data_IF_499319463718
#
_entry.id   IF_499319463718
#
_cell.length_a   1.000
_cell.length_b   1.000
_cell.length_c   1.000
_cell.angle_alpha   90.00
_cell.angle_beta   90.00
_cell.angle_gamma   90.00
#
_symmetry.space_group_name_H-M   'P 1'
#
loop_
_entity.id
_entity.type
_entity.pdbx_description
1 polymer ?
#
# COMPACT_ATOMS: atom_id res chain seq x y z
N UNK A 1 -33.66 -26.60 42.75
CA UNK A 1 -32.78 -26.53 41.96
C UNK A 1 -31.70 -27.45 42.25
N UNK A 2 -31.58 -28.43 41.71
CA UNK A 2 -31.50 -29.74 42.03
C UNK A 2 -29.44 -29.53 42.14
N UNK A 3 -28.71 -29.61 43.30
CA UNK A 3 -27.43 -29.71 43.56
C UNK A 3 -26.34 -30.40 42.81
N UNK A 4 -27.04 -31.74 42.41
CA UNK A 4 -26.40 -32.48 41.16
C UNK A 4 -26.31 -31.92 39.62
N UNK A 5 -27.23 -30.97 39.32
CA UNK A 5 -27.56 -30.12 38.32
C UNK A 5 -26.41 -29.18 38.04
N UNK A 6 -26.29 -28.73 39.45
CA UNK A 6 -25.12 -27.76 39.63
C UNK A 6 -23.83 -28.11 39.27
N UNK A 7 -23.78 -29.14 40.05
CA UNK A 7 -22.29 -29.69 40.06
C UNK A 7 -22.07 -30.36 38.51
N UNK A 8 -22.87 -31.50 38.18
CA UNK A 8 -22.66 -31.54 37.02
C UNK A 8 -22.11 -30.36 35.92
N UNK A 9 -22.85 -29.66 35.63
CA UNK A 9 -22.42 -28.16 35.20
C UNK A 9 -21.31 -27.77 34.98
N UNK A 10 -20.79 -27.59 36.41
CA UNK A 10 -19.99 -27.31 36.96
C UNK A 10 -18.72 -27.74 36.38
N UNK A 11 -18.79 -29.04 36.69
CA UNK A 11 -17.62 -30.34 36.80
C UNK A 11 -17.13 -30.22 34.85
N UNK A 12 -18.41 -30.17 34.27
CA UNK A 12 -18.48 -30.67 32.33
C UNK A 12 -18.03 -28.94 32.17
N UNK A 13 -17.85 -27.81 32.60
CA UNK A 13 -17.20 -26.78 32.36
C UNK A 13 -16.06 -26.58 32.48
N UNK A 14 -15.62 -26.81 33.96
CA UNK A 14 -13.88 -27.05 34.00
C UNK A 14 -12.94 -28.28 33.36
N UNK A 15 -13.74 -29.09 32.90
CA UNK A 15 -13.03 -29.86 31.73
C UNK A 15 -12.80 -29.60 30.41
N UNK A 16 -13.72 -29.19 29.91
CA UNK A 16 -13.60 -27.96 28.68
C UNK A 16 -13.11 -27.04 29.10
N UNK A 17 -12.65 -25.87 29.83
CA UNK A 17 -11.88 -24.56 30.17
C UNK A 17 -10.37 -25.04 30.43
N UNK A 18 -10.46 -26.19 31.06
CA UNK A 18 -9.06 -27.19 31.39
C UNK A 18 -8.16 -27.38 30.23
N UNK A 19 -9.23 -28.37 29.40
CA UNK A 19 -8.89 -28.54 27.92
C UNK A 19 -8.33 -27.54 26.74
N UNK A 20 -9.43 -26.62 26.98
CA UNK A 20 -8.73 -25.33 26.30
C UNK A 20 -7.65 -24.45 26.64
N UNK A 21 -7.30 -24.67 28.42
CA UNK A 21 -6.14 -24.10 28.97
C UNK A 21 -4.90 -24.91 28.23
N UNK A 22 -4.72 -26.08 28.48
CA UNK A 22 -4.10 -27.17 27.58
C UNK A 22 -3.97 -26.71 26.30
N UNK A 23 -4.50 -26.76 25.57
CA UNK A 23 -4.53 -26.21 24.00
C UNK A 23 -3.80 -25.09 23.76
N UNK A 24 -4.34 -23.96 24.14
CA UNK A 24 -3.70 -22.62 24.54
C UNK A 24 -2.11 -22.71 24.98
N UNK A 25 -1.81 -23.23 26.15
CA UNK A 25 -0.69 -23.61 26.64
C UNK A 25 0.33 -24.66 25.31
N UNK A 26 -0.08 -25.21 25.11
CA UNK A 26 0.79 -26.18 23.85
C UNK A 26 1.08 -24.95 22.73
N UNK A 27 0.15 -24.14 22.36
CA UNK A 27 -0.18 -23.28 21.25
C UNK A 27 1.33 -22.16 21.92
N UNK A 28 1.45 -21.64 22.85
CA UNK A 28 2.12 -20.86 23.14
C UNK A 28 3.66 -21.06 23.37
N UNK A 29 4.04 -22.27 23.20
CA UNK A 29 5.32 -22.56 23.28
C UNK A 29 5.39 -23.16 22.56
N UNK A 30 4.89 -23.89 21.26
CA UNK A 30 4.83 -24.31 20.01
C UNK A 30 4.85 -23.58 18.67
N UNK A 31 4.41 -22.63 18.89
CA UNK A 31 4.21 -21.34 17.68
C UNK A 31 4.86 -20.40 18.31
N UNK A 32 6.29 -19.95 17.19
CA UNK A 32 7.35 -18.94 17.67
C UNK A 32 6.08 -18.18 17.14
N UNK A 33 6.05 -16.95 18.49
CA UNK A 33 5.36 -15.81 18.73
C UNK A 33 6.12 -14.63 19.03
N UNK A 34 7.84 -14.94 19.05
CA UNK A 34 8.76 -14.25 19.27
C UNK A 34 8.80 -13.05 18.12
N UNK A 35 10.31 -12.60 18.66
CA UNK A 35 10.46 -11.33 17.34
C UNK A 35 11.57 -12.30 16.50
N UNK A 36 11.31 -12.13 14.97
CA UNK A 36 12.20 -12.50 14.13
C UNK A 36 13.34 -11.86 13.35
N UNK A 37 14.16 -12.02 12.99
CA UNK A 37 15.56 -11.39 12.63
C UNK A 37 15.38 -11.28 11.04
N UNK A 38 15.28 -10.41 10.19
CA UNK A 38 15.43 -10.55 9.50
C UNK A 38 16.61 -9.76 8.28
N UNK A 39 17.98 -10.23 7.79
CA UNK A 39 18.92 -9.88 7.25
C UNK A 39 18.50 -9.71 5.93
N UNK A 40 18.86 -8.23 5.65
CA UNK A 40 18.79 -7.07 4.54
C UNK A 40 20.18 -7.44 3.48
N UNK A 41 20.53 -7.48 2.49
CA UNK A 41 21.58 -7.53 1.70
C UNK A 41 22.43 -7.96 2.85
N UNK A 42 23.00 -8.21 3.56
CA UNK A 42 23.85 -9.24 4.50
C UNK A 42 24.48 -7.19 5.30
N UNK A 43 23.79 -6.63 5.17
CA UNK A 43 23.93 -4.96 5.89
C UNK A 43 23.51 -4.54 6.97
N UNK A 44 22.21 -5.13 6.63
CA UNK A 44 20.99 -4.56 7.77
C UNK A 44 20.16 -5.55 8.34
N UNK A 45 20.68 -5.51 9.74
CA UNK A 45 19.18 -6.32 10.30
C UNK A 45 18.37 -5.88 11.21
N UNK A 46 17.06 -6.33 11.05
CA UNK A 46 15.64 -5.61 11.54
C UNK A 46 15.40 -6.70 12.36
N UNK A 47 14.71 -6.81 13.85
CA UNK A 47 14.13 -7.32 14.39
C UNK A 47 12.75 -6.90 14.65
N UNK A 48 11.68 -8.00 14.30
CA UNK A 48 10.34 -7.30 14.40
C UNK A 48 9.15 -9.00 14.75
N UNK A 49 8.17 -8.06 14.81
CA UNK A 49 7.24 -9.27 15.82
C UNK A 49 6.75 -10.22 14.75
N UNK A 50 6.88 -11.53 14.38
CA UNK A 50 5.84 -12.81 13.55
C UNK A 50 4.92 -12.44 13.08
N UNK A 51 4.26 -11.99 11.94
CA UNK A 51 3.13 -12.59 12.06
C UNK A 51 2.63 -11.51 10.94
N UNK A 52 3.14 -10.39 10.40
CA UNK A 52 3.08 -9.60 9.16
C UNK A 52 3.36 -9.86 8.00
N UNK A 53 3.38 -9.20 6.72
CA UNK A 53 3.74 -9.48 5.70
C UNK A 53 4.79 -8.83 5.53
N UNK A 54 5.89 -9.71 5.02
CA UNK A 54 7.70 -9.06 4.23
C UNK A 54 7.45 -7.34 3.97
N UNK A 55 6.51 -7.09 3.11
CA UNK A 55 6.51 -5.63 2.75
C UNK A 55 5.99 -4.45 3.74
N UNK A 56 5.19 -4.79 4.89
CA UNK A 56 4.91 -4.13 5.71
C UNK A 56 6.11 -4.12 6.43
N UNK A 57 6.63 -5.33 7.12
CA UNK A 57 7.50 -5.03 7.94
C UNK A 57 8.66 -3.97 7.30
N UNK A 58 9.10 -4.47 6.20
CA UNK A 58 10.23 -3.89 5.53
C UNK A 58 9.57 -2.11 5.70
N UNK A 59 8.46 -1.86 5.39
CA UNK A 59 8.10 -0.13 5.10
C UNK A 59 8.03 0.20 6.47
N UNK A 60 7.73 -0.20 7.50
CA UNK A 60 7.62 -0.35 9.04
C UNK A 60 9.29 0.34 9.43
N UNK A 61 10.56 -0.14 9.05
CA UNK A 61 11.74 -0.14 9.16
C UNK A 61 12.57 0.80 7.95
N UNK A 62 11.74 1.48 7.66
CA UNK A 62 11.90 2.99 6.39
C UNK A 62 12.68 2.06 5.06
N UNK A 63 12.48 0.60 4.91
CA UNK A 63 12.82 -0.25 3.47
C UNK A 63 11.42 -0.30 2.60
N UNK A 64 11.79 0.60 1.70
CA UNK A 64 10.13 1.01 0.58
C UNK A 64 10.47 -0.07 -0.42
N UNK A 65 9.72 -1.41 -0.38
CA UNK A 65 9.77 -1.83 -1.83
C UNK A 65 8.73 -1.49 -2.29
N UNK A 66 9.15 -1.33 -4.18
CA UNK A 66 8.12 -1.12 -5.28
C UNK A 66 7.05 -1.73 -5.06
N UNK A 67 5.76 -0.99 -4.86
CA UNK A 67 4.27 -1.65 -5.16
C UNK A 67 3.33 -0.80 -4.92
N UNK A 68 2.79 -0.98 -6.42
CA UNK A 68 1.91 -0.45 -7.14
C UNK A 68 0.23 -0.80 -6.27
N UNK A 69 0.02 -2.10 -6.19
CA UNK A 69 -0.97 -2.55 -5.54
C UNK A 69 -1.39 -2.56 -4.37
N UNK A 70 -0.54 -1.77 -3.31
CA UNK A 70 -0.96 -2.11 -1.96
C UNK A 70 -0.86 -3.16 -1.20
N UNK A 71 -0.04 -3.99 -1.80
CA UNK A 71 0.49 -5.41 -1.21
C UNK A 71 -0.78 -6.56 -1.24
N UNK A 72 -1.76 -6.45 -2.63
CA UNK A 72 -2.74 -6.75 -2.84
C UNK A 72 -2.04 -8.07 -4.21
N UNK A 73 -1.08 -8.47 -4.42
CA UNK A 73 -0.05 -9.33 -4.68
C UNK A 73 -0.14 -9.44 -6.27
N UNK A 74 -0.77 -8.22 -7.03
CA UNK A 74 -1.30 -8.43 -8.37
C UNK A 74 -0.17 -7.56 -9.27
N UNK A 75 0.64 -6.57 -8.86
CA UNK A 75 1.17 -5.81 -9.81
C UNK A 75 2.96 -6.44 -10.04
N UNK A 76 3.36 -7.81 -9.28
CA UNK A 76 4.70 -7.92 -9.30
C UNK A 76 5.62 -6.79 -9.36
N UNK A 77 5.54 -6.06 -8.56
CA UNK A 77 6.63 -4.79 -7.97
C UNK A 77 7.45 -5.29 -7.13
N UNK A 78 7.06 -5.75 -6.29
CA UNK A 78 7.56 -5.83 -4.68
C UNK A 78 8.15 -7.10 -4.89
N UNK A 79 9.28 -7.49 -5.86
CA UNK A 79 10.15 -8.87 -5.52
C UNK A 79 11.39 -8.07 -5.24
N UNK A 80 11.53 -8.97 -4.14
CA UNK A 80 12.92 -9.45 -3.54
C UNK A 80 12.99 -11.61 -3.81
N UNK A 81 14.19 -11.03 -3.41
CA UNK A 81 15.17 -12.58 -2.85
C UNK A 81 15.24 -13.18 -1.79
N UNK A 82 14.42 -14.40 -1.71
CA UNK A 82 14.79 -14.92 -0.01
C UNK A 82 15.34 -15.95 -0.55
N UNK A 83 16.78 -16.27 0.30
CA UNK A 83 17.87 -16.51 0.57
C UNK A 83 17.61 -18.02 1.52
N UNK A 84 16.88 -17.39 2.65
CA UNK A 84 16.72 -18.42 4.03
C UNK A 84 15.36 -17.98 4.08
N UNK A 85 14.25 -18.38 4.87
CA UNK A 85 12.98 -18.63 5.54
C UNK A 85 12.12 -18.28 4.80
N UNK A 86 10.85 -17.65 5.11
CA UNK A 86 9.74 -17.49 4.31
C UNK A 86 8.94 -18.10 3.30
N UNK A 87 9.23 -19.40 4.04
CA UNK A 87 8.40 -21.00 3.45
C UNK A 87 8.30 -20.83 2.11
N UNK A 88 7.24 -21.80 1.53
CA UNK A 88 6.93 -22.08 0.19
C UNK A 88 6.22 -20.80 -0.69
N UNK A 89 7.04 -21.07 -2.01
CA UNK A 89 6.26 -19.72 -2.53
C UNK A 89 4.45 -19.70 -2.36
N UNK A 90 3.42 -18.77 -2.64
CA UNK A 90 2.14 -19.01 -2.22
C UNK A 90 2.01 -19.24 -4.17
N UNK A 91 0.76 -19.81 -4.53
CA UNK A 91 0.06 -19.40 -6.03
C UNK A 91 -0.34 -18.51 -6.31
N UNK A 92 -0.38 -17.59 -5.40
CA UNK A 92 -0.56 -15.96 -5.88
C UNK A 92 0.50 -15.37 -6.46
N UNK A 93 1.95 -16.14 -5.89
CA UNK A 93 2.92 -15.46 -6.52
C UNK A 93 3.69 -16.21 -7.75
N UNK A 94 3.26 -17.42 -7.81
CA UNK A 94 3.89 -19.22 -9.20
C UNK A 94 3.47 -18.22 -10.00
N UNK A 95 2.46 -17.07 -10.45
CA UNK A 95 1.71 -16.76 -11.62
C UNK A 95 3.01 -15.98 -12.36
N UNK A 96 3.85 -14.84 -11.36
CA UNK A 96 4.24 -14.19 -11.89
C UNK A 96 5.97 -14.50 -11.61
N UNK A 97 6.26 -15.89 -11.73
CA UNK A 97 7.80 -15.85 -11.71
C UNK A 97 7.91 -17.26 -12.65
N UNK A 98 9.14 -17.41 -13.31
CA UNK A 98 9.41 -18.69 -14.04
C UNK A 98 9.41 -19.60 -12.96
N UNK A 99 9.90 -20.82 -13.22
CA UNK A 99 10.31 -22.08 -12.45
C UNK A 99 12.07 -21.91 -12.62
N UNK A 100 12.50 -20.78 -13.01
CA UNK A 100 13.98 -20.53 -12.72
C UNK A 100 14.15 -19.46 -11.69
N UNK A 101 13.44 -18.50 -11.74
CA UNK A 101 13.85 -17.28 -10.70
C UNK A 101 12.80 -17.84 -9.11
N UNK A 102 12.12 -18.98 -9.42
CA UNK A 102 11.25 -19.81 -8.16
C UNK A 102 12.57 -20.53 -7.59
N UNK A 103 13.33 -21.10 -8.04
CA UNK A 103 14.77 -21.74 -7.79
C UNK A 103 15.80 -20.83 -7.53
N UNK A 104 15.86 -19.33 -8.00
CA UNK A 104 16.91 -18.49 -7.73
C UNK A 104 16.29 -17.92 -6.22
N UNK A 105 14.92 -18.54 -5.61
CA UNK A 105 14.41 -17.70 -4.23
C UNK A 105 13.62 -16.41 -4.42
N UNK A 106 13.13 -16.17 -5.48
CA UNK A 106 12.25 -15.06 -6.51
C UNK A 106 10.99 -15.06 -5.63
N UNK A 107 10.43 -13.93 -4.94
CA UNK A 107 8.95 -14.09 -4.20
C UNK A 107 8.53 -12.34 -4.02
N UNK A 108 7.13 -12.16 -3.80
CA UNK A 108 6.41 -11.27 -3.90
C UNK A 108 6.82 -10.97 -2.14
N UNK A 109 7.04 -9.96 -2.11
CA UNK A 109 7.62 -8.90 -0.29
C UNK A 109 6.15 -9.17 0.12
N UNK A 110 5.23 -8.89 -0.70
CA UNK A 110 3.88 -8.24 0.23
C UNK A 110 2.89 -9.80 0.06
N UNK A 111 2.98 -10.69 -0.17
CA UNK A 111 2.44 -11.96 -0.44
C UNK A 111 3.23 -13.38 0.67
N UNK A 112 4.51 -12.67 1.07
CA UNK A 112 5.64 -13.82 2.33
C UNK A 112 5.58 -13.14 3.29
N UNK A 113 4.95 -14.32 4.16
CA UNK A 113 4.19 -14.00 5.47
C UNK A 113 5.96 -14.05 6.51
N UNK A 114 6.26 -13.24 7.21
CA UNK A 114 7.26 -13.52 8.42
C UNK A 114 6.85 -13.76 9.66
N UNK A 115 7.21 -15.02 9.09
CA UNK A 115 6.99 -15.97 10.40
C UNK A 115 8.21 -16.91 11.35
N UNK A 116 9.63 -16.70 10.65
CA UNK A 116 10.64 -17.26 11.29
C UNK A 116 11.63 -16.42 10.66
N UNK A 117 12.68 -16.44 11.22
CA UNK A 117 14.33 -16.02 10.78
C UNK A 117 14.39 -15.57 9.26
N UNK A 118 15.08 -14.89 8.34
CA UNK A 118 14.91 -14.81 6.68
C UNK A 118 16.03 -13.65 6.53
N UNK A 119 16.66 -14.50 5.70
CA UNK A 119 17.86 -13.46 4.67
C UNK A 119 16.87 -13.38 3.58
N UNK A 120 17.34 -11.66 2.87
CA UNK A 120 16.77 -11.36 2.05
C UNK A 120 17.92 -10.54 1.09
N UNK A 121 17.31 -10.52 0.04
CA UNK A 121 17.85 -9.94 -0.80
C UNK A 121 16.60 -8.63 -1.65
N UNK A 122 17.34 -7.26 -1.50
CA UNK A 122 16.27 -6.21 -2.34
C UNK A 122 17.32 -5.27 -2.83
N UNK A 123 16.73 -4.65 -4.19
CA UNK A 123 17.55 -3.60 -4.74
C UNK A 123 18.11 -2.49 -4.05
N UNK A 124 19.36 -2.31 -3.98
CA UNK A 124 20.10 -0.93 -3.31
C UNK A 124 19.18 0.36 -3.23
N UNK A 125 18.72 0.22 -4.50
CA UNK A 125 17.56 1.61 -4.28
C UNK A 125 16.21 1.97 -3.49
N UNK A 126 15.95 0.75 -2.95
CA UNK A 126 15.10 0.78 -1.83
C UNK A 126 15.66 1.08 -0.15
N UNK A 127 17.11 1.17 0.01
CA UNK A 127 17.58 2.41 1.32
C UNK A 127 17.55 3.92 0.81
N UNK A 128 16.83 4.66 1.85
CA UNK A 128 16.98 5.65 1.66
C UNK A 128 15.81 6.59 0.59
N UNK A 129 14.51 5.76 0.71
CA UNK A 129 12.86 6.57 0.76
C UNK A 129 13.09 7.52 1.25
N UNK A 130 12.91 9.09 1.06
CA UNK A 130 12.10 9.83 1.83
C UNK A 130 10.50 10.67 1.86
N UNK A 131 10.07 10.32 2.87
CA UNK A 131 9.04 11.15 2.67
C UNK A 131 8.83 12.77 2.70
N UNK A 132 8.30 13.57 1.60
CA UNK A 132 7.98 14.67 1.69
C UNK A 132 6.82 15.14 1.79
N UNK A 133 6.23 16.43 3.12
CA UNK A 133 4.83 17.23 2.70
C UNK A 133 5.17 18.10 1.45
N UNK A 134 4.81 18.21 0.84
CA UNK A 134 4.80 19.04 -0.38
C UNK A 134 3.42 20.23 -0.67
N UNK A 135 3.90 21.67 -1.24
CA UNK A 135 2.72 22.54 -1.96
C UNK A 135 2.64 21.92 -2.96
N UNK A 136 0.85 22.39 -3.65
CA UNK A 136 0.45 22.49 -4.44
C UNK A 136 0.78 23.68 -5.37
N UNK A 137 1.33 24.04 -5.97
CA UNK A 137 2.06 24.74 -6.87
C UNK A 137 0.84 25.03 -8.03
N UNK A 138 0.40 24.45 -8.72
CA UNK A 138 -0.51 24.17 -9.65
C UNK A 138 -1.44 23.04 -9.59
N UNK A 139 -2.51 23.04 -10.46
CA UNK A 139 -3.26 21.84 -10.48
C UNK A 139 -4.52 21.74 -11.91
N UNK A 140 -4.24 22.24 -13.05
CA UNK A 140 -4.57 22.83 -14.26
C UNK A 140 -4.96 21.12 -15.12
N UNK A 141 -6.22 21.56 -15.87
CA UNK A 141 -6.97 20.45 -16.86
C UNK A 141 -5.93 20.80 -17.95
N UNK A 142 -5.23 19.67 -18.29
CA UNK A 142 -4.10 19.19 -19.72
C UNK A 142 -5.18 18.48 -20.92
N UNK A 143 -6.49 17.84 -20.21
CA UNK A 143 -7.64 17.04 -20.87
C UNK A 143 -8.97 17.31 -20.30
N UNK A 144 -9.68 16.54 -20.76
CA UNK A 144 -10.95 16.30 -20.31
C UNK A 144 -11.10 15.58 -19.01
N UNK A 145 -10.13 14.72 -18.62
CA UNK A 145 -10.14 14.44 -17.79
C UNK A 145 -8.76 13.79 -17.24
N UNK A 146 -7.76 14.84 -17.55
CA UNK A 146 -6.63 14.85 -16.93
C UNK A 146 -6.36 15.86 -16.03
N UNK A 147 -5.74 15.99 -14.90
CA UNK A 147 -4.65 17.14 -14.68
C UNK A 147 -3.85 17.09 -14.40
N UNK A 148 -2.84 18.22 -14.44
CA UNK A 148 -1.41 18.14 -14.15
C UNK A 148 -0.94 18.54 -12.60
N UNK A 149 -1.12 18.08 -11.78
CA UNK A 149 -0.69 18.61 -10.84
C UNK A 149 1.18 18.93 -10.38
N UNK A 150 1.40 20.09 -10.75
CA UNK A 150 2.83 20.06 -10.03
C UNK A 150 2.82 20.45 -8.47
N UNK A 151 3.35 19.56 -7.89
CA UNK A 151 4.30 19.76 -6.09
C UNK A 151 5.37 20.36 -6.29
N UNK A 152 5.16 21.46 -5.41
CA UNK A 152 6.74 22.35 -4.82
C UNK A 152 7.25 21.57 -3.59
N UNK A 153 8.61 20.78 -3.96
CA UNK A 153 8.93 20.41 -2.74
C UNK A 153 9.81 21.12 -1.41
N UNK A 154 9.57 20.76 -0.19
CA UNK A 154 10.37 21.39 0.82
C UNK A 154 11.77 22.23 0.20
N UNK A 155 12.32 23.39 0.56
CA UNK A 155 13.44 24.10 0.58
C UNK A 155 14.52 23.25 0.81
N UNK A 156 15.82 22.69 -0.35
CA UNK A 156 17.03 22.20 -0.11
C UNK A 156 16.75 20.87 -0.36
N UNK A 157 15.88 20.35 -0.61
CA UNK A 157 15.10 18.98 -0.84
C UNK A 157 14.83 18.37 -2.42
N UNK A 158 15.74 17.58 -2.97
CA UNK A 158 15.57 17.30 -4.61
C UNK A 158 15.45 15.91 -4.52
N UNK A 159 14.63 15.45 -5.29
CA UNK A 159 14.34 13.73 -5.94
C UNK A 159 15.40 13.65 -6.52
N UNK A 160 16.13 12.79 -6.18
CA UNK A 160 17.09 12.01 -7.31
C UNK A 160 16.11 10.75 -8.01
N UNK A 161 15.87 10.88 -9.00
CA UNK A 161 15.04 10.20 -9.37
C UNK A 161 15.26 10.00 -11.17
N UNK A 162 15.31 8.66 -11.87
CA UNK A 162 15.53 8.27 -12.85
C UNK A 162 13.90 8.33 -13.83
N UNK A 163 14.29 9.31 -15.20
CA UNK A 163 13.30 8.69 -15.40
C UNK A 163 12.26 7.66 -15.70
N UNK A 164 11.11 7.92 -16.21
CA UNK A 164 10.25 6.83 -16.02
C UNK A 164 10.44 6.19 -14.34
N UNK A 165 10.61 6.64 -13.68
CA UNK A 165 10.13 6.51 -11.71
C UNK A 165 8.46 6.66 -11.75
N UNK A 166 8.39 6.08 -10.14
CA UNK A 166 7.51 6.95 -10.02
C UNK A 166 7.84 7.01 -8.46
N UNK A 167 6.74 8.08 -7.91
CA UNK A 167 6.48 8.06 -6.34
C UNK A 167 4.87 7.81 -5.74
N UNK A 168 4.79 7.69 -4.83
CA UNK A 168 3.88 7.14 -3.78
C UNK A 168 3.36 8.50 -3.11
N UNK A 169 2.02 8.79 -3.78
CA UNK A 169 1.15 10.01 -2.74
C UNK A 169 0.28 9.45 -1.90
N UNK A 170 0.36 9.91 -0.58
CA UNK A 170 -0.51 9.11 0.49
C UNK A 170 -1.75 10.81 0.70
N UNK A 171 -3.27 9.97 0.73
CA UNK A 171 -3.98 10.70 0.45
C UNK A 171 -4.92 10.64 2.44
N UNK A 172 -4.94 11.39 3.22
CA UNK A 172 -5.89 11.42 4.23
C UNK A 172 -6.95 11.18 4.21
N UNK A 173 -7.55 10.67 4.85
CA UNK A 173 -9.39 10.51 4.92
C UNK A 173 -10.24 11.85 4.42
N UNK A 174 -10.87 11.85 3.40
CA UNK A 174 -11.79 12.82 2.73
C UNK A 174 -13.11 12.59 2.30
N UNK A 175 -13.40 13.50 2.38
CA UNK A 175 -15.21 13.94 1.27
C UNK A 175 -14.90 14.67 0.49
N UNK A 176 -14.93 14.88 -0.78
CA UNK A 176 -14.71 15.10 -2.00
C UNK A 176 -15.79 15.46 -2.77
N UNK A 177 -17.15 16.53 -3.24
CA UNK A 177 -17.58 16.53 -4.63
C UNK A 177 -17.06 16.88 -6.16
N UNK A 178 -17.38 16.31 -6.59
CA UNK A 178 -16.85 16.63 -8.09
C UNK A 178 -17.68 17.71 -8.79
N UNK A 179 -18.55 18.30 -7.60
CA UNK A 179 -19.12 19.60 -8.54
C UNK A 179 -18.38 20.90 -8.03
N UNK A 180 -17.07 20.53 -6.97
CA UNK A 180 -16.47 21.59 -6.33
C UNK A 180 -14.93 21.52 -7.24
N UNK A 181 -14.71 20.62 -8.37
CA UNK A 181 -13.43 20.58 -9.15
C UNK A 181 -13.52 21.83 -10.05
N UNK A 182 -11.96 22.37 -10.20
CA UNK A 182 -12.29 23.36 -11.29
C UNK A 182 -11.23 23.19 -11.95
N UNK A 183 -12.73 23.13 -13.08
CA UNK A 183 -12.73 22.46 -14.21
C UNK A 183 -13.38 23.23 -15.76
N UNK A 184 -11.91 24.13 -16.26
CA UNK A 184 -12.11 25.02 -17.18
C UNK A 184 -13.69 24.47 -18.14
N UNK A 185 -14.34 25.67 -19.03
CA UNK A 185 -15.39 25.30 -19.78
C UNK A 185 -15.29 24.49 -20.83
N UNK A 186 -14.30 24.79 -21.43
CA UNK A 186 -13.41 23.94 -22.97
C UNK A 186 -13.78 22.35 -22.43
N UNK A 187 -13.28 21.91 -21.06
CA UNK A 187 -13.23 20.72 -20.54
C UNK A 187 -14.41 20.01 -19.73
N UNK A 188 -15.52 20.85 -19.44
CA UNK A 188 -16.92 20.59 -18.74
C UNK A 188 -17.68 19.73 -19.62
N UNK A 189 -17.70 19.77 -20.64
CA UNK A 189 -19.14 19.26 -21.87
C UNK A 189 -18.95 17.68 -20.89
N UNK A 190 -18.43 16.90 -21.64
CA UNK A 190 -18.69 15.74 -20.96
C UNK A 190 -18.73 15.78 -19.23
N UNK A 191 -18.61 15.93 -18.72
CA UNK A 191 -18.48 15.83 -17.16
C UNK A 191 -20.33 16.24 -16.86
N UNK A 192 -20.68 16.98 -17.94
CA UNK A 192 -22.20 17.33 -17.88
C UNK A 192 -22.65 16.35 -18.45
N UNK A 193 -22.25 16.11 -19.21
CA UNK A 193 -23.09 15.05 -20.29
C UNK A 193 -23.07 13.18 -19.69
N UNK A 194 -22.40 13.17 -19.23
CA UNK A 194 -22.23 12.13 -18.21
C UNK A 194 -22.66 12.04 -16.45
N UNK A 195 -22.99 13.43 -16.38
CA UNK A 195 -23.64 13.80 -14.81
C UNK A 195 -22.37 13.25 -13.71
N UNK A 196 -21.13 13.40 -14.01
CA UNK A 196 -20.02 13.02 -13.40
C UNK A 196 -19.73 14.17 -12.39
N UNK A 197 -20.09 15.15 -12.22
CA UNK A 197 -20.12 16.37 -11.23
C UNK A 197 -20.97 16.30 -10.16
N UNK A 198 -21.87 15.09 -10.35
CA UNK A 198 -22.84 14.96 -9.17
C UNK A 198 -22.14 13.54 -8.30
N UNK A 199 -20.94 13.40 -8.85
CA UNK A 199 -20.57 12.30 -7.88
C UNK A 199 -19.65 12.95 -6.66
N UNK A 200 -19.53 12.07 -5.62
CA UNK A 200 -18.94 12.01 -4.41
C UNK A 200 -18.10 10.96 -4.25
N UNK A 201 -16.75 11.52 -3.43
CA UNK A 201 -15.60 10.37 -3.15
C UNK A 201 -15.49 10.47 -1.61
N UNK A 202 -16.05 9.73 -0.80
CA UNK A 202 -15.70 9.64 0.51
C UNK A 202 -14.89 8.61 1.01
N UNK A 203 -13.96 8.81 2.13
CA UNK A 203 -12.61 7.90 2.24
C UNK A 203 -12.50 7.87 3.53
N UNK A 204 -12.65 7.10 4.68
CA UNK A 204 -12.37 7.02 5.70
C UNK A 204 -10.92 6.94 6.25
N UNK A 205 -10.05 6.18 5.23
CA UNK A 205 -8.64 5.91 6.38
C UNK A 205 -7.61 6.54 4.83
N UNK A 206 -6.57 6.43 5.43
CA UNK A 206 -5.41 7.45 4.39
C UNK A 206 -5.16 5.78 3.31
N UNK A 207 -5.15 6.42 1.85
CA UNK A 207 -4.60 5.87 1.08
C UNK A 207 -3.55 6.30 0.01
N UNK A 208 -3.07 5.13 -0.42
CA UNK A 208 -1.69 5.33 -1.09
C UNK A 208 -1.70 4.45 -2.27
N UNK A 209 -1.32 5.90 -3.24
CA UNK A 209 -0.94 5.16 -4.31
C UNK A 209 0.38 5.94 -5.77
N UNK A 210 0.75 4.96 -6.20
CA UNK A 210 1.90 4.78 -6.95
C UNK A 210 1.43 5.86 -8.36
N UNK A 211 2.26 7.17 -8.68
CA UNK A 211 1.83 8.00 -9.52
C UNK A 211 3.72 7.87 -10.06
N UNK A 212 3.07 8.16 -11.84
CA UNK A 212 4.90 8.47 -12.61
C UNK A 212 5.03 9.57 -12.46
N UNK A 213 6.49 10.07 -12.42
CA UNK A 213 6.68 11.93 -12.44
C UNK A 213 6.53 11.86 -14.42
N UNK A 214 6.26 13.16 -14.17
CA UNK A 214 6.33 13.65 -15.44
C UNK A 214 7.35 14.73 -15.73
N UNK A 215 8.09 15.38 -14.72
CA UNK A 215 9.20 15.81 -15.08
C UNK A 215 10.29 14.94 -15.10
N UNK A 216 11.34 15.71 -15.79
CA UNK A 216 12.89 14.93 -15.67
C UNK A 216 13.60 15.35 -14.26
N UNK A 217 14.69 14.61 -14.02
CA UNK A 217 15.77 14.78 -13.39
C UNK A 217 16.18 16.11 -12.83
N UNK A 218 16.18 17.22 -13.98
CA UNK A 218 17.14 18.27 -13.64
C UNK A 218 16.11 19.56 -13.83
N UNK A 219 14.78 18.72 -13.79
CA UNK A 219 13.75 20.32 -12.69
C UNK A 219 13.90 20.10 -11.24
N UNK A 220 14.23 20.47 -10.76
CA UNK A 220 14.60 20.79 -9.41
C UNK A 220 13.62 21.33 -8.68
N UNK A 221 13.38 20.82 -7.37
CA UNK A 221 12.24 21.78 -6.41
C UNK A 221 11.11 21.06 -6.96
N UNK A 222 10.69 20.87 -8.14
CA UNK A 222 9.54 20.48 -8.21
C UNK A 222 9.17 18.85 -8.78
N UNK A 223 7.98 18.01 -8.85
CA UNK A 223 7.11 16.91 -9.03
C UNK A 223 5.92 16.79 -9.56
N UNK A 224 6.44 17.24 -10.75
CA UNK A 224 4.89 16.77 -11.80
C UNK A 224 4.13 15.26 -12.02
N UNK A 225 2.85 15.54 -11.88
CA UNK A 225 2.21 14.36 -12.53
C UNK A 225 1.22 14.72 -13.56
N UNK A 226 0.84 13.62 -14.26
CA UNK A 226 -0.26 13.66 -15.12
C UNK A 226 -1.46 12.64 -14.30
N UNK A 227 -2.33 12.81 -13.65
CA UNK A 227 -3.51 12.58 -13.21
C UNK A 227 -4.74 12.35 -13.72
N UNK A 228 -4.78 10.83 -14.18
CA UNK A 228 -6.51 10.92 -14.68
C UNK A 228 -7.23 10.75 -13.52
N UNK A 229 -8.68 11.17 -13.40
CA UNK A 229 -9.89 11.37 -13.03
C UNK A 229 -10.39 9.62 -12.81
N UNK A 230 -10.06 8.84 -12.01
CA UNK A 230 -10.80 7.59 -11.89
C UNK A 230 -12.42 7.83 -11.60
N UNK A 231 -13.16 7.86 -12.64
CA UNK A 231 -14.55 8.44 -12.80
C UNK A 231 -15.40 6.96 -12.50
N UNK A 232 -16.65 6.38 -12.04
CA UNK A 232 -17.32 5.34 -11.92
C UNK A 232 -17.38 5.41 -13.50
N UNK A 233 -17.89 4.11 -14.07
CA UNK A 233 -18.42 3.78 -15.06
C UNK A 233 -19.34 4.66 -15.60
N UNK A 234 -19.29 5.15 -16.59
CA UNK A 234 -20.44 6.34 -17.05
C UNK A 234 -21.87 5.75 -17.63
N UNK A 235 -21.81 4.18 -17.45
CA UNK A 235 -23.16 3.43 -17.35
C UNK A 235 -23.40 3.01 -15.90
N UNK A 236 -22.89 3.47 -14.98
CA UNK A 236 -22.79 2.84 -13.75
C UNK A 236 -22.87 4.11 -12.60
N UNK A 237 -23.21 5.20 -12.12
CA UNK A 237 -22.64 6.01 -11.36
C UNK A 237 -23.20 5.66 -10.12
N UNK A 238 -23.45 4.84 -9.94
CA UNK A 238 -23.36 4.06 -8.52
C UNK A 238 -22.40 3.52 -7.95
N UNK A 239 -21.45 2.86 -8.45
CA UNK A 239 -20.17 2.79 -8.38
C UNK A 239 -19.26 3.63 -7.72
N UNK A 240 -18.73 2.97 -6.24
CA UNK A 240 -17.64 3.99 -5.87
C UNK A 240 -16.19 4.41 -7.09
N UNK A 241 -16.37 6.06 -6.83
CA UNK A 241 -15.26 6.83 -7.47
C UNK A 241 -14.20 6.53 -7.27
N UNK A 242 -12.88 6.87 -7.84
CA UNK A 242 -11.36 6.50 -7.40
C UNK A 242 -10.80 7.55 -6.53
N UNK A 243 -10.64 6.95 -5.24
CA UNK A 243 -10.45 7.19 -3.65
C UNK A 243 -9.19 8.36 -4.01
N UNK A 244 -8.03 8.14 -4.51
CA UNK A 244 -7.20 9.38 -4.77
C UNK A 244 -7.38 9.98 -5.78
N UNK A 245 -7.66 9.42 -6.92
CA UNK A 245 -7.52 11.02 -8.13
C UNK A 245 -8.50 11.42 -7.68
N UNK A 246 -10.10 11.21 -7.54
CA UNK A 246 -10.78 12.02 -6.39
C UNK A 246 -10.19 13.07 -5.73
N UNK A 247 -8.90 13.07 -4.98
CA UNK A 247 -8.91 13.58 -3.95
C UNK A 247 -7.66 14.61 -4.80
N UNK A 248 -6.56 14.28 -5.42
CA UNK A 248 -6.46 14.76 -6.04
C UNK A 248 -6.69 16.18 -7.58
N UNK A 249 -7.92 16.04 -7.95
CA UNK A 249 -8.60 16.42 -8.48
C UNK A 249 -9.10 17.48 -7.74
N UNK A 250 -9.43 17.23 -6.12
CA UNK A 250 -10.37 18.79 -5.66
C UNK A 250 -8.73 19.57 -5.17
N UNK A 251 -7.44 19.00 -5.25
CA UNK A 251 -6.39 20.03 -4.60
C UNK A 251 -6.38 21.34 -5.38
N UNK A 252 -6.36 22.52 -4.85
CA UNK A 252 -6.06 24.07 -5.46
C UNK A 252 -4.71 24.60 -4.75
N UNK A 253 -3.97 25.63 -5.49
CA UNK A 253 -2.77 26.00 -5.03
C UNK A 253 -2.71 26.09 -3.62
N UNK A 254 -2.13 25.65 -2.93
CA UNK A 254 -1.53 26.26 -1.55
C UNK A 254 -1.77 25.16 -0.61
N UNK A 255 -2.50 24.08 -1.09
CA UNK A 255 -2.73 22.79 -0.39
C UNK A 255 -1.37 22.39 -0.31
#
# INVERSE_FOLDING_TARGET
MNTVVILGVGMFTAIVLSLVCIILFARSRLVSSGNVTIEINGEKTITVPAGDKLLNTLSAQGVFLASACGGGGSCAQCKCIVNDGGGSMLATEEAHFSPREAREGWRLSCQTPVKQDMKIEVPEDVFGVKQWECTVESNPNVATFIKELTLKLPEGENVNFRAGGYVQLECPPHHVKYSDFDIPAEYKGDWERFGFLNVESKVEETVIRAYSMANYPEERGIVKFNIRAATPPPNNLSLPAGQMSSWVFSLKPGD
#
